data_IF_994383837681
#
_entry.id   IF_994383837681
#
_cell.length_a   1.000
_cell.length_b   1.000
_cell.length_c   1.000
_cell.angle_alpha   90.00
_cell.angle_beta   90.00
_cell.angle_gamma   90.00
#
_symmetry.space_group_name_H-M   'P 1'
#
loop_
_entity.id
_entity.type
_entity.pdbx_description
1 polymer ?
#
# COMPACT_ATOMS: atom_id res chain seq x y z
N UNK A 1 -31.65 20.69 -20.68
CA UNK A 1 -30.14 20.12 -20.55
C UNK A 1 -30.02 19.06 -20.26
N UNK A 2 -28.87 18.05 -20.54
CA UNK A 2 -28.83 16.40 -20.79
C UNK A 2 -28.46 16.73 -19.11
N UNK A 3 -29.35 15.96 -18.45
CA UNK A 3 -29.43 15.33 -17.41
C UNK A 3 -28.14 15.09 -17.11
N UNK A 4 -27.36 15.19 -15.90
CA UNK A 4 -26.19 14.32 -15.70
C UNK A 4 -26.23 13.34 -14.53
N UNK A 5 -25.50 12.26 -14.12
CA UNK A 5 -25.03 11.84 -12.97
C UNK A 5 -23.84 12.20 -12.64
N UNK A 6 -23.86 13.05 -10.96
CA UNK A 6 -22.89 13.57 -11.04
C UNK A 6 -22.62 12.91 -9.44
N UNK A 7 -21.28 12.68 -9.24
CA UNK A 7 -21.24 11.90 -7.80
C UNK A 7 -19.98 13.09 -7.40
N UNK A 8 -20.48 13.50 -6.02
CA UNK A 8 -19.88 14.99 -5.44
C UNK A 8 -18.69 14.25 -4.22
N UNK A 9 -17.85 14.89 -4.11
CA UNK A 9 -16.48 14.21 -3.48
C UNK A 9 -17.43 15.12 -1.83
N UNK A 10 -16.25 14.96 -1.09
CA UNK A 10 -16.46 15.33 0.49
C UNK A 10 -16.65 16.84 0.39
N UNK A 11 -15.60 17.15 -0.05
CA UNK A 11 -15.57 18.79 -0.29
C UNK A 11 -16.36 19.49 -1.01
N UNK A 12 -17.58 19.02 -2.01
CA UNK A 12 -18.32 19.49 -2.85
C UNK A 12 -19.37 19.67 -1.78
N UNK A 13 -19.80 18.91 -1.05
CA UNK A 13 -21.08 18.71 0.02
C UNK A 13 -20.75 19.91 1.29
N UNK A 14 -19.47 19.61 2.16
CA UNK A 14 -19.36 21.00 2.39
C UNK A 14 -19.27 21.72 2.00
N UNK A 15 -18.86 22.29 1.07
CA UNK A 15 -18.87 23.96 0.71
C UNK A 15 -20.34 24.08 -0.05
N UNK A 16 -21.12 23.38 -0.54
CA UNK A 16 -23.02 23.25 -0.49
C UNK A 16 -23.48 23.41 0.45
N UNK A 17 -23.52 22.56 1.57
CA UNK A 17 -24.35 22.73 2.49
C UNK A 17 -23.93 24.27 3.55
N UNK A 18 -22.38 24.74 3.31
CA UNK A 18 -22.05 26.09 4.55
C UNK A 18 -22.40 27.19 3.50
N UNK A 19 -22.90 26.99 2.14
CA UNK A 19 -23.37 28.34 1.22
C UNK A 19 -24.94 28.22 0.96
N UNK A 20 -25.52 26.72 1.45
CA UNK A 20 -26.74 26.81 1.78
C UNK A 20 -27.26 27.06 3.23
N UNK A 21 -26.72 26.50 4.23
CA UNK A 21 -27.28 26.79 5.65
C UNK A 21 -26.44 27.96 6.30
N UNK A 22 -25.46 28.57 5.79
CA UNK A 22 -24.83 29.33 6.74
C UNK A 22 -24.52 30.70 5.67
N UNK A 23 -24.94 30.74 4.45
CA UNK A 23 -24.39 31.39 3.56
C UNK A 23 -22.85 31.84 3.39
N UNK A 24 -21.74 30.91 3.67
CA UNK A 24 -20.78 30.94 3.66
C UNK A 24 -20.14 30.59 2.15
N UNK A 25 -19.18 31.35 1.20
CA UNK A 25 -18.83 31.54 0.16
C UNK A 25 -17.17 30.85 -0.04
N UNK A 26 -16.49 29.99 -1.27
CA UNK A 26 -15.41 29.81 -1.67
C UNK A 26 -15.20 30.67 -2.59
N UNK A 27 -13.97 30.80 -2.63
CA UNK A 27 -12.67 32.04 -3.15
C UNK A 27 -12.76 31.44 -4.41
N UNK A 28 -12.63 30.03 -4.43
CA UNK A 28 -12.19 29.52 -5.99
C UNK A 28 -13.05 29.08 -6.64
N UNK A 29 -14.32 28.90 -6.04
CA UNK A 29 -15.80 28.25 -6.74
C UNK A 29 -16.90 29.21 -6.94
N UNK A 30 -17.58 29.15 -8.01
CA UNK A 30 -18.71 29.67 -8.29
C UNK A 30 -20.18 29.14 -7.85
N UNK A 31 -19.96 29.25 -6.21
CA UNK A 31 -21.02 28.46 -5.39
C UNK A 31 -22.46 28.30 -5.72
N UNK A 32 -22.93 29.29 -6.43
CA UNK A 32 -24.06 29.41 -6.91
C UNK A 32 -24.27 28.25 -8.24
N UNK A 33 -23.33 28.57 -8.88
CA UNK A 33 -23.03 27.56 -9.92
C UNK A 33 -23.17 26.11 -9.24
N UNK A 34 -22.18 25.84 -8.55
CA UNK A 34 -22.09 24.53 -8.03
C UNK A 34 -23.78 24.29 -7.48
N UNK A 35 -24.41 25.18 -6.81
CA UNK A 35 -25.59 24.70 -6.39
C UNK A 35 -27.19 24.00 -6.92
N UNK A 36 -26.76 25.31 -8.10
CA UNK A 36 -27.29 24.94 -9.58
C UNK A 36 -27.39 23.60 -10.05
N UNK A 37 -26.16 23.10 -10.07
CA UNK A 37 -25.55 22.24 -11.26
C UNK A 37 -26.17 20.76 -9.85
N UNK A 38 -25.69 21.05 -8.78
CA UNK A 38 -26.52 19.75 -7.49
C UNK A 38 -27.93 19.28 -7.57
N UNK A 39 -28.44 20.55 -7.74
CA UNK A 39 -30.28 20.89 -7.84
C UNK A 39 -30.87 20.55 -9.04
N UNK A 40 -30.60 20.66 -9.98
CA UNK A 40 -30.80 20.36 -11.57
C UNK A 40 -30.59 18.70 -11.84
N UNK A 41 -29.11 18.26 -12.28
CA UNK A 41 -28.74 17.06 -11.96
C UNK A 41 -29.07 16.10 -11.10
N UNK A 42 -29.12 14.67 -11.31
CA UNK A 42 -28.47 13.18 -10.57
C UNK A 42 -27.28 13.29 -9.56
N UNK A 43 -27.57 13.52 -8.49
CA UNK A 43 -26.30 13.57 -7.50
C UNK A 43 -26.11 12.68 -7.05
N UNK A 44 -25.07 12.24 -6.60
CA UNK A 44 -24.57 10.87 -5.71
C UNK A 44 -23.56 11.40 -4.65
N UNK A 45 -23.80 10.46 -3.71
CA UNK A 45 -22.31 11.19 -3.04
C UNK A 45 -21.84 9.02 -2.89
N UNK A 46 -20.62 8.98 -2.26
CA UNK A 46 -20.12 7.77 -1.61
C UNK A 46 -20.14 7.41 -0.07
N UNK A 47 -20.46 6.52 0.31
CA UNK A 47 -19.94 6.14 1.79
C UNK A 47 -18.96 6.36 2.40
N UNK A 48 -17.92 6.60 1.66
CA UNK A 48 -16.48 7.51 2.33
C UNK A 48 -16.93 9.03 2.37
N UNK A 49 -17.52 9.69 1.20
CA UNK A 49 -18.00 11.24 1.26
C UNK A 49 -19.15 10.97 2.98
N UNK A 50 -20.09 10.05 3.33
CA UNK A 50 -20.74 10.31 4.05
C UNK A 50 -20.02 9.67 5.68
N UNK A 51 -18.99 9.07 5.73
CA UNK A 51 -17.82 8.86 6.67
C UNK A 51 -17.28 10.41 7.16
N UNK A 52 -16.78 10.51 6.09
CA UNK A 52 -15.69 11.96 6.25
C UNK A 52 -16.38 13.19 6.67
N UNK A 53 -17.68 13.37 6.52
CA UNK A 53 -18.65 14.03 6.87
C UNK A 53 -19.45 13.82 8.03
N UNK A 54 -19.33 12.84 8.91
CA UNK A 54 -19.96 12.28 10.13
C UNK A 54 -18.79 12.16 10.82
N UNK A 55 -17.01 11.88 10.90
CA UNK A 55 -16.34 12.36 11.17
C UNK A 55 -16.47 13.88 11.42
N UNK A 56 -16.62 14.85 10.67
CA UNK A 56 -16.43 16.02 10.69
C UNK A 56 -16.77 16.07 11.94
N UNK A 57 -18.28 15.61 11.82
CA UNK A 57 -19.40 16.42 12.83
C UNK A 57 -18.91 15.78 14.50
N UNK A 58 -18.44 14.59 13.70
CA UNK A 58 -18.16 14.20 15.33
C UNK A 58 -16.49 14.55 15.86
N UNK A 59 -15.78 15.33 15.66
CA UNK A 59 -14.57 16.38 15.38
C UNK A 59 -15.17 17.44 15.98
N UNK A 60 -16.00 18.23 15.62
CA UNK A 60 -16.61 19.74 15.92
C UNK A 60 -17.47 19.65 16.89
N UNK A 61 -17.82 18.85 17.36
CA UNK A 61 -19.26 18.24 18.82
C UNK A 61 -17.87 17.57 19.74
N UNK A 62 -16.74 17.76 19.90
CA UNK A 62 -15.96 17.35 20.74
C UNK A 62 -16.41 15.84 21.01
N UNK A 63 -16.14 14.87 20.33
CA UNK A 63 -16.67 14.03 20.27
C UNK A 63 -18.05 13.11 21.17
N UNK A 64 -18.88 13.95 21.19
CA UNK A 64 -20.49 13.41 21.86
C UNK A 64 -21.19 13.21 20.95
N UNK A 65 -21.90 12.46 21.42
CA UNK A 65 -22.84 11.68 19.74
C UNK A 65 -24.24 12.31 19.91
N UNK A 66 -24.69 12.49 20.81
CA UNK A 66 -26.41 12.88 20.56
C UNK A 66 -25.69 14.44 19.65
N UNK A 67 -24.70 15.28 20.60
CA UNK A 67 -24.68 16.52 19.26
C UNK A 67 -23.94 16.37 17.84
N UNK A 68 -23.27 14.86 17.71
CA UNK A 68 -22.81 14.38 16.44
C UNK A 68 -23.51 14.14 15.48
N UNK A 69 -24.85 13.11 16.42
CA UNK A 69 -26.02 12.37 15.21
C UNK A 69 -26.78 13.55 14.60
N UNK A 70 -26.86 14.57 15.86
CA UNK A 70 -27.99 15.35 15.46
C UNK A 70 -27.26 16.51 14.21
N UNK A 71 -26.03 16.95 14.02
CA UNK A 71 -25.36 17.33 13.14
C UNK A 71 -25.27 16.45 11.62
N UNK A 72 -24.74 15.80 11.63
CA UNK A 72 -24.82 14.74 10.82
C UNK A 72 -26.40 14.55 9.95
N UNK A 73 -27.53 14.17 10.64
CA UNK A 73 -28.75 14.05 10.26
C UNK A 73 -29.29 15.40 9.29
N UNK A 74 -28.58 16.51 9.68
CA UNK A 74 -28.83 17.98 8.89
C UNK A 74 -28.12 17.78 7.66
N UNK A 75 -26.99 16.91 7.55
CA UNK A 75 -26.13 17.05 6.36
C UNK A 75 -27.15 15.60 5.50
N UNK A 76 -27.63 14.26 5.91
CA UNK A 76 -28.73 13.48 5.49
C UNK A 76 -30.14 14.31 4.11
N UNK A 77 -30.78 15.12 5.61
CA UNK A 77 -31.55 15.66 5.11
C UNK A 77 -31.21 16.89 4.11
N UNK A 78 -30.52 17.63 3.69
CA UNK A 78 -29.85 18.09 3.27
C UNK A 78 -29.66 17.86 1.56
N UNK A 79 -29.01 16.53 1.78
CA UNK A 79 -28.80 15.56 0.64
C UNK A 79 -29.70 15.24 -0.21
N UNK A 80 -31.08 14.90 0.72
CA UNK A 80 -32.32 14.22 0.31
C UNK A 80 -32.96 15.28 -0.18
N UNK A 81 -32.68 16.85 0.24
CA UNK A 81 -33.42 17.64 -0.29
C UNK A 81 -33.29 18.59 -1.71
N UNK A 82 -31.56 19.04 -1.41
CA UNK A 82 -30.82 18.80 -2.74
C UNK A 82 -30.99 17.94 -3.90
N UNK A 83 -30.75 17.03 -3.65
CA UNK A 83 -30.86 15.92 -4.83
C UNK A 83 -32.08 15.95 -5.56
N UNK A 84 -32.22 15.80 -6.94
CA UNK A 84 -33.60 15.39 -7.27
C UNK A 84 -33.86 13.79 -7.52
N UNK A 85 -32.96 13.25 -7.78
CA UNK A 85 -33.14 11.62 -7.32
C UNK A 85 -33.06 11.03 -5.74
N UNK A 86 -33.70 10.07 -5.56
CA UNK A 86 -34.39 9.88 -4.09
C UNK A 86 -32.65 8.87 -3.55
N UNK A 87 -32.78 8.11 -4.37
CA UNK A 87 -31.21 7.34 -4.01
C UNK A 87 -30.22 7.95 -4.50
N UNK A 88 -29.45 8.31 -3.71
CA UNK A 88 -28.44 8.84 -3.96
C UNK A 88 -27.24 8.51 -3.09
N UNK A 89 -27.19 7.45 -2.50
CA UNK A 89 -25.88 6.86 -2.28
C UNK A 89 -25.15 5.81 -2.98
N UNK A 90 -24.71 5.68 -2.95
CA UNK A 90 -23.71 4.92 -3.79
C UNK A 90 -22.76 4.26 -2.96
N UNK A 91 -23.39 2.63 -3.24
CA UNK A 91 -22.01 1.88 -2.04
C UNK A 91 -21.18 1.62 -2.78
N UNK A 92 -19.56 1.34 -2.03
CA UNK A 92 -18.47 1.62 -2.08
C UNK A 92 -18.13 -0.23 -2.28
N UNK A 93 -16.65 -0.60 -2.76
CA UNK A 93 -16.26 -2.03 -2.44
C UNK A 93 -15.96 -2.47 -1.72
N UNK A 94 -16.21 -1.56 0.02
CA UNK A 94 -16.00 -1.94 0.73
C UNK A 94 -16.92 -2.11 2.04
N UNK A 95 -18.57 -1.21 1.79
CA UNK A 95 -19.64 -1.46 2.64
C UNK A 95 -20.92 -0.87 1.35
N UNK A 96 -21.78 -2.18 2.09
CA UNK A 96 -23.29 -2.28 1.56
C UNK A 96 -23.63 -1.33 2.78
N UNK A 97 -24.24 -0.42 2.66
CA UNK A 97 -25.08 0.59 3.77
C UNK A 97 -26.70 0.73 3.03
N UNK A 98 -27.60 0.58 4.06
CA UNK A 98 -28.49 0.89 3.79
C UNK A 98 -29.33 2.47 4.19
N UNK A 99 -29.54 3.13 3.26
CA UNK A 99 -29.76 4.54 3.32
C UNK A 99 -30.74 4.74 4.61
N UNK A 100 -31.68 4.15 4.61
CA UNK A 100 -32.16 3.95 5.80
C UNK A 100 -32.05 4.12 7.06
N UNK A 101 -31.29 2.97 7.55
CA UNK A 101 -30.01 2.84 8.63
C UNK A 101 -29.31 3.93 9.05
N UNK A 102 -29.14 4.63 7.95
CA UNK A 102 -28.43 5.92 7.92
C UNK A 102 -28.98 7.46 8.78
N UNK A 103 -31.00 6.79 8.44
CA UNK A 103 -31.38 8.27 9.25
C UNK A 103 -32.01 7.94 10.88
N UNK A 104 -31.70 6.60 10.88
CA UNK A 104 -32.00 5.83 12.63
C UNK A 104 -30.83 6.63 13.29
N UNK A 105 -29.48 6.57 12.88
CA UNK A 105 -28.15 7.21 13.23
C UNK A 105 -28.03 6.61 14.75
N UNK A 106 -28.32 4.81 14.88
CA UNK A 106 -27.75 4.39 15.89
C UNK A 106 -26.56 4.44 15.94
N UNK A 107 -25.72 4.19 17.41
CA UNK A 107 -24.43 4.65 17.56
C UNK A 107 -23.37 2.99 16.95
N UNK A 108 -24.71 2.21 16.66
CA UNK A 108 -23.59 0.50 16.06
C UNK A 108 -23.48 0.33 15.03
N UNK A 109 -24.64 1.20 13.95
CA UNK A 109 -24.43 1.76 12.80
C UNK A 109 -23.25 2.29 12.35
N UNK A 110 -22.76 3.65 13.00
CA UNK A 110 -21.56 4.75 13.33
C UNK A 110 -20.56 4.28 12.99
N UNK A 111 -20.32 3.34 14.40
CA UNK A 111 -19.44 2.18 14.92
C UNK A 111 -18.95 1.38 13.69
N UNK A 112 -19.71 0.39 12.75
CA UNK A 112 -19.63 -0.32 11.43
C UNK A 112 -18.59 0.70 10.34
N UNK A 113 -19.96 1.79 10.48
CA UNK A 113 -19.13 2.69 9.18
C UNK A 113 -17.59 3.07 9.53
N UNK A 114 -16.98 3.30 10.87
CA UNK A 114 -16.52 3.67 10.91
C UNK A 114 -15.02 2.92 11.02
N UNK A 115 -15.27 1.42 11.34
CA UNK A 115 -14.60 0.00 11.50
C UNK A 115 -13.99 0.13 10.15
N UNK A 116 -14.83 0.00 9.24
CA UNK A 116 -15.08 -0.65 7.54
C UNK A 116 -14.29 0.41 7.32
N UNK A 117 -14.59 1.95 6.80
CA UNK A 117 -13.75 2.78 6.41
C UNK A 117 -12.56 2.42 6.98
N UNK A 118 -11.88 2.47 8.05
CA UNK A 118 -10.24 2.18 8.88
C UNK A 118 -9.97 0.97 7.49
N UNK A 119 -10.62 -0.34 7.81
CA UNK A 119 -9.96 -1.72 6.95
C UNK A 119 -9.71 -1.16 5.95
N UNK A 120 -11.28 0.11 4.76
CA UNK A 120 -10.91 0.10 3.85
C UNK A 120 -9.38 0.52 3.18
N UNK A 121 -9.01 1.65 4.37
CA UNK A 121 -7.67 2.34 4.16
C UNK A 121 -6.83 1.93 4.31
N UNK A 122 -6.40 0.39 5.18
CA UNK A 122 -5.49 -0.24 5.50
C UNK A 122 -5.33 -1.29 4.43
N UNK A 123 -6.66 -1.80 4.07
CA UNK A 123 -6.44 -2.58 2.71
C UNK A 123 -5.90 -2.22 1.78
N UNK A 124 -6.06 -0.73 1.43
CA UNK A 124 -5.43 -0.23 0.07
C UNK A 124 -3.88 0.62 0.58
N UNK A 125 -3.91 0.80 1.59
CA UNK A 125 -1.67 1.21 1.91
C UNK A 125 -1.34 -0.01 2.00
N UNK A 126 -2.08 -1.42 2.15
CA UNK A 126 -1.53 -2.93 2.52
C UNK A 126 -1.28 -2.84 1.04
N UNK A 127 -2.04 -3.07 0.09
CA UNK A 127 -1.81 -3.60 -1.31
C UNK A 127 -0.92 -3.06 -2.20
N UNK A 128 -1.02 -1.15 -2.02
CA UNK A 128 0.32 -0.36 -2.62
C UNK A 128 1.63 -0.68 -2.44
N UNK A 129 1.55 -0.80 -0.87
CA UNK A 129 2.87 -0.87 -0.22
C UNK A 129 3.36 -2.62 -0.36
N UNK A 130 2.94 -3.47 -1.05
CA UNK A 130 3.24 -5.14 -1.50
C UNK A 130 3.17 -4.94 -2.34
N UNK A 131 2.39 -4.42 -3.56
CA UNK A 131 2.75 -4.46 -4.89
C UNK A 131 3.96 -3.69 -5.12
N UNK A 132 4.64 -2.76 -4.31
CA UNK A 132 5.89 -2.03 -4.94
C UNK A 132 6.86 -2.61 -3.97
N UNK A 133 6.72 -3.31 -2.91
CA UNK A 133 7.35 -4.62 -2.32
C UNK A 133 7.64 -5.63 -3.45
N UNK A 134 7.07 -6.29 -4.09
CA UNK A 134 7.37 -7.60 -4.61
C UNK A 134 7.82 -7.23 -6.02
N UNK A 135 7.64 -5.84 -6.78
CA UNK A 135 8.27 -5.72 -7.82
C UNK A 135 9.98 -5.18 -7.68
N UNK A 136 9.94 -4.35 -6.60
CA UNK A 136 11.28 -3.92 -6.02
C UNK A 136 12.04 -5.20 -5.80
N UNK A 137 11.65 -6.68 -5.17
CA UNK A 137 11.99 -7.71 -4.88
C UNK A 137 12.07 -8.83 -6.22
N UNK A 138 11.45 -8.26 -6.90
CA UNK A 138 11.46 -9.06 -8.24
C UNK A 138 12.63 -8.43 -8.83
N UNK A 139 12.92 -7.03 -9.03
CA UNK A 139 14.13 -7.07 -9.82
C UNK A 139 15.38 -7.26 -8.99
N UNK A 140 15.21 -7.14 -7.57
CA UNK A 140 16.69 -7.40 -6.40
C UNK A 140 17.20 -8.93 -7.27
N UNK A 141 16.16 -10.25 -7.51
CA UNK A 141 16.70 -11.43 -7.73
C UNK A 141 16.82 -11.91 -8.90
N UNK A 142 16.56 -10.57 -9.60
CA UNK A 142 16.77 -10.57 -11.13
C UNK A 142 18.61 -10.23 -11.66
N UNK A 143 18.66 -8.68 -10.72
CA UNK A 143 20.25 -8.30 -10.61
C UNK A 143 21.43 -9.01 -10.00
N UNK A 144 20.95 -9.98 -8.98
CA UNK A 144 21.51 -10.29 -8.21
C UNK A 144 21.54 -11.70 -8.41
N UNK A 145 20.49 -12.67 -8.94
CA UNK A 145 20.40 -14.27 -8.86
C UNK A 145 20.19 -14.85 -7.69
N UNK A 146 19.49 -13.90 -6.75
CA UNK A 146 19.12 -15.00 -5.93
C UNK A 146 17.96 -15.19 -5.65
N UNK A 147 17.96 -16.29 -5.18
CA UNK A 147 16.35 -16.77 -4.86
C UNK A 147 16.48 -17.49 -3.24
N UNK A 148 15.26 -17.33 -2.78
CA UNK A 148 15.13 -17.93 -0.89
C UNK A 148 14.29 -19.14 -1.27
N UNK A 149 14.63 -20.35 -0.57
CA UNK A 149 13.52 -21.03 -0.68
C UNK A 149 11.98 -20.45 -0.68
N UNK A 150 11.23 -21.79 -1.51
CA UNK A 150 10.10 -21.08 -1.30
C UNK A 150 8.82 -20.92 -0.12
N UNK A 151 9.05 -22.07 0.48
CA UNK A 151 8.48 -22.51 2.11
C UNK A 151 9.22 -21.37 3.05
N UNK A 152 10.55 -21.28 3.45
CA UNK A 152 10.85 -20.68 4.16
C UNK A 152 10.39 -18.91 3.78
N UNK A 153 10.81 -18.80 2.06
CA UNK A 153 10.06 -17.61 2.05
C UNK A 153 8.82 -16.92 2.21
N UNK A 154 7.65 -17.78 1.94
CA UNK A 154 6.52 -17.66 2.55
C UNK A 154 6.29 -17.66 3.84
N UNK A 155 6.68 -18.27 4.16
CA UNK A 155 6.85 -18.38 5.87
C UNK A 155 6.81 -17.16 6.77
N UNK A 156 7.97 -16.50 6.04
CA UNK A 156 8.71 -15.17 6.90
C UNK A 156 7.83 -13.88 6.00
N UNK A 157 7.55 -13.82 4.89
CA UNK A 157 6.93 -12.82 4.15
C UNK A 157 5.64 -12.93 4.55
N UNK A 158 4.87 -13.81 4.64
CA UNK A 158 3.27 -13.75 5.13
C UNK A 158 3.38 -13.22 6.93
N UNK A 159 4.44 -13.61 7.39
CA UNK A 159 4.24 -12.97 9.06
C UNK A 159 4.96 -11.64 9.10
N UNK A 160 5.55 -11.12 8.18
CA UNK A 160 6.17 -9.78 8.19
C UNK A 160 5.06 -8.89 7.40
N UNK A 161 4.60 -9.34 6.45
CA UNK A 161 2.68 -8.97 5.89
C UNK A 161 1.85 -8.58 6.82
N UNK A 162 1.59 -9.48 7.69
CA UNK A 162 0.40 -9.88 9.13
C UNK A 162 1.05 -8.73 10.67
N UNK A 163 2.13 -8.66 10.56
CA UNK A 163 2.50 -7.13 11.47
C UNK A 163 2.82 -5.94 11.02
N UNK A 164 3.06 -6.09 9.13
CA UNK A 164 2.78 -4.32 8.48
C UNK A 164 1.34 -3.97 8.47
N UNK A 165 0.20 -5.52 7.89
CA UNK A 165 -0.87 -5.04 8.19
C UNK A 165 -1.46 -3.88 9.16
N UNK A 166 -1.45 -5.09 10.51
CA UNK A 166 -1.47 -4.35 12.08
C UNK A 166 -1.10 -3.13 12.31
N UNK A 167 0.57 -2.96 12.17
CA UNK A 167 0.78 -1.20 11.97
C UNK A 167 -0.09 -0.77 11.21
N UNK A 168 -0.28 -0.84 9.71
CA UNK A 168 -0.85 0.35 9.60
C UNK A 168 -2.32 0.48 9.99
N UNK A 169 -3.26 -0.69 10.73
CA UNK A 169 -4.38 -0.41 11.34
C UNK A 169 -4.28 0.33 12.55
N UNK A 170 -3.08 0.38 13.21
CA UNK A 170 -2.89 1.21 14.33
C UNK A 170 -3.05 2.70 14.48
N UNK A 171 -1.91 2.79 12.60
CA UNK A 171 -1.80 4.18 12.62
C UNK A 171 -2.94 4.91 12.13
N UNK A 172 -3.78 4.20 10.86
CA UNK A 172 -5.13 4.64 10.41
C UNK A 172 -6.72 4.98 11.49
N UNK A 173 -6.01 3.73 12.82
CA UNK A 173 -6.79 3.91 14.08
C UNK A 173 -6.53 5.31 14.74
N UNK A 174 -5.41 5.21 15.17
CA UNK A 174 -5.12 6.51 15.94
C UNK A 174 -5.22 8.10 15.13
N UNK A 175 -5.05 7.92 14.12
CA UNK A 175 -5.80 9.23 13.28
C UNK A 175 -7.20 9.82 13.66
N UNK A 176 -7.74 8.34 13.26
CA UNK A 176 -9.53 8.71 13.65
C UNK A 176 -9.81 8.97 15.19
N UNK A 177 -8.61 8.84 16.02
CA UNK A 177 -8.72 9.32 17.28
C UNK A 177 -8.45 10.70 17.68
N UNK A 178 -7.77 11.40 16.48
CA UNK A 178 -7.12 12.14 16.63
C UNK A 178 -5.67 12.09 17.63
N UNK A 179 -5.17 10.97 17.83
CA UNK A 179 -4.01 11.01 18.39
C UNK A 179 -2.73 11.63 17.48
N UNK A 180 -3.22 11.26 16.19
CA UNK A 180 -2.09 11.60 14.93
C UNK A 180 -2.66 12.82 14.48
N UNK A 181 -1.77 13.65 13.99
CA UNK A 181 -1.46 15.01 13.01
C UNK A 181 -2.10 13.83 11.09
N UNK A 182 -2.03 14.57 10.15
CA UNK A 182 -2.14 14.13 9.13
C UNK A 182 -0.40 14.15 8.69
N UNK A 183 0.14 14.95 9.22
CA UNK A 183 1.79 15.00 8.83
C UNK A 183 2.55 13.38 9.74
N UNK A 184 2.56 13.18 10.95
CA UNK A 184 2.74 11.98 11.55
C UNK A 184 2.08 10.63 11.07
N UNK A 185 0.71 10.75 10.78
CA UNK A 185 0.52 9.57 9.78
C UNK A 185 1.44 9.12 8.56
N UNK A 186 1.76 10.56 7.64
CA UNK A 186 2.20 10.32 6.48
C UNK A 186 3.65 9.73 6.97
N UNK A 187 4.61 10.65 8.19
CA UNK A 187 5.52 9.77 8.11
C UNK A 187 6.27 8.28 9.17
N UNK A 188 4.86 7.95 9.86
CA UNK A 188 4.44 6.60 10.37
C UNK A 188 4.32 5.53 9.31
N UNK A 189 3.27 6.00 7.72
CA UNK A 189 3.49 5.58 6.94
C UNK A 189 4.43 4.90 6.51
N UNK A 190 5.56 6.33 6.14
CA UNK A 190 6.48 6.41 5.12
C UNK A 190 8.03 5.37 5.82
N UNK A 191 7.95 5.57 7.17
CA UNK A 191 8.30 4.11 8.66
C UNK A 191 8.10 3.04 8.21
N UNK A 192 6.86 2.79 8.28
CA UNK A 192 6.51 1.26 8.36
C UNK A 192 6.82 0.71 6.34
N UNK A 193 6.80 1.59 5.10
CA UNK A 193 7.18 1.45 3.90
C UNK A 193 8.74 0.98 4.09
N UNK A 194 9.05 1.87 4.75
CA UNK A 194 10.69 1.46 4.76
C UNK A 194 11.29 0.18 5.73
N UNK A 195 11.16 0.10 6.71
CA UNK A 195 10.63 -1.42 7.66
C UNK A 195 10.37 -2.35 6.19
N UNK A 196 9.05 -2.85 6.17
CA UNK A 196 8.66 -3.50 5.20
C UNK A 196 9.50 -4.10 3.97
N UNK A 197 10.23 -3.14 3.28
CA UNK A 197 10.90 -3.41 2.01
C UNK A 197 12.21 -3.95 2.59
N UNK A 198 12.56 -2.98 3.68
CA UNK A 198 14.28 -3.48 4.06
C UNK A 198 14.37 -4.74 4.75
N UNK A 199 13.40 -5.28 5.16
CA UNK A 199 13.47 -6.39 5.64
C UNK A 199 13.33 -7.57 5.05
N UNK A 200 12.54 -7.57 3.63
CA UNK A 200 12.04 -8.26 2.90
C UNK A 200 13.52 -8.76 1.51
N UNK A 201 13.66 -7.34 1.40
CA UNK A 201 15.18 -7.21 0.73
C UNK A 201 16.36 -7.79 1.15
N UNK A 202 16.57 -7.51 2.85
CA UNK A 202 17.54 -8.16 3.56
C UNK A 202 17.34 -9.66 3.29
N UNK A 203 16.64 -10.29 3.74
CA UNK A 203 16.55 -11.73 3.67
C UNK A 203 16.90 -12.24 2.33
N UNK A 204 16.58 -11.41 1.21
CA UNK A 204 17.02 -11.81 -0.11
C UNK A 204 18.38 -11.97 -0.08
N UNK A 205 19.18 -10.59 -0.04
CA UNK A 205 20.09 -10.24 0.02
C UNK A 205 21.61 -11.17 0.81
N UNK A 206 20.76 -12.13 2.02
CA UNK A 206 21.47 -12.52 2.84
C UNK A 206 21.33 -14.31 2.22
N UNK A 207 20.18 -14.37 0.88
CA UNK A 207 19.98 -15.93 0.88
C UNK A 207 21.17 -16.24 -0.70
N UNK A 208 21.96 -17.28 -0.44
CA UNK A 208 22.53 -17.06 -1.70
C UNK A 208 22.52 -18.59 -2.16
N UNK A 209 21.54 -18.84 -3.34
CA UNK A 209 20.68 -20.18 -3.74
C UNK A 209 21.86 -20.69 -4.78
N UNK A 210 22.63 -21.78 -4.49
CA UNK A 210 23.54 -22.97 -5.67
C UNK A 210 22.61 -23.53 -5.96
N UNK A 211 22.92 -23.82 -7.32
CA UNK A 211 21.95 -25.22 -8.16
C UNK A 211 23.30 -26.20 -7.79
N UNK A 212 22.44 -27.68 -7.70
CA UNK A 212 23.38 -28.95 -7.46
C UNK A 212 23.87 -28.99 -8.45
N UNK A 213 23.31 -28.55 -10.25
CA UNK A 213 24.42 -28.95 -10.94
C UNK A 213 25.65 -28.19 -11.15
N UNK A 214 25.44 -26.81 -10.13
CA UNK A 214 27.18 -26.39 -10.19
C UNK A 214 28.02 -26.90 -9.32
N UNK A 215 27.61 -27.44 -8.00
CA UNK A 215 28.02 -28.41 -6.83
C UNK A 215 28.52 -29.46 -7.65
N UNK A 216 27.69 -29.83 -8.29
CA UNK A 216 28.44 -31.36 -9.61
C UNK A 216 29.41 -31.09 -9.81
N UNK A 217 29.75 -29.83 -10.66
CA UNK A 217 31.03 -29.35 -11.31
C UNK A 217 31.64 -28.83 -11.10
N UNK A 218 31.80 -29.28 -9.69
CA UNK A 218 33.34 -28.51 -9.09
C UNK A 218 34.62 -29.48 -9.24
N UNK A 219 35.07 -29.38 -9.21
CA UNK A 219 36.59 -30.45 -8.68
C UNK A 219 36.28 -31.55 -7.34
N UNK A 220 37.08 -32.19 -7.09
CA UNK A 220 36.80 -32.79 -5.83
C UNK A 220 37.14 -32.71 -4.65
N UNK A 221 38.52 -31.78 -4.79
CA UNK A 221 38.49 -30.87 -3.69
C UNK A 221 37.73 -30.00 -3.68
N UNK A 222 37.45 -28.97 -4.34
CA UNK A 222 36.01 -28.24 -4.38
C UNK A 222 35.06 -28.79 -3.72
N UNK A 223 34.91 -29.76 -3.87
CA UNK A 223 33.18 -30.61 -3.29
C UNK A 223 33.70 -31.22 -1.94
N UNK A 224 34.55 -31.23 -1.21
CA UNK A 224 34.78 -31.38 -0.17
C UNK A 224 35.31 -30.32 0.57
N UNK A 225 35.68 -29.49 0.04
CA UNK A 225 35.86 -28.33 0.76
C UNK A 225 34.55 -27.61 1.10
N UNK A 226 33.53 -27.53 -0.07
CA UNK A 226 32.30 -27.26 -0.37
C UNK A 226 31.35 -27.86 0.99
N UNK A 227 31.55 -28.93 0.69
CA UNK A 227 31.03 -30.09 1.87
C UNK A 227 31.00 -30.12 2.98
N UNK A 228 32.13 -29.81 3.76
CA UNK A 228 32.54 -29.23 5.11
C UNK A 228 32.05 -28.26 5.49
N UNK A 229 32.32 -26.72 4.46
CA UNK A 229 31.44 -25.61 4.15
C UNK A 229 29.72 -25.85 5.23
N UNK A 230 28.74 -26.73 4.51
CA UNK A 230 27.69 -26.84 4.01
C UNK A 230 27.28 -28.04 5.31
N UNK A 231 28.39 -28.98 6.26
CA UNK A 231 27.78 -29.49 7.41
C UNK A 231 27.86 -28.62 8.20
N UNK A 232 28.44 -27.10 7.97
CA UNK A 232 27.63 -26.45 9.37
C UNK A 232 26.85 -25.67 9.06
N UNK A 233 26.11 -25.33 8.22
CA UNK A 233 24.64 -24.71 7.75
C UNK A 233 23.63 -25.37 8.20
N UNK A 234 23.05 -24.64 8.89
CA UNK A 234 21.77 -24.89 9.27
C UNK A 234 21.00 -25.14 8.30
N UNK A 235 19.81 -26.33 7.62
CA UNK A 235 19.10 -26.31 6.65
C UNK A 235 17.83 -25.57 6.86
N UNK A 236 17.89 -24.25 6.33
CA UNK A 236 16.49 -23.77 6.45
C UNK A 236 15.02 -24.17 6.39
N UNK A 237 15.04 -25.62 5.33
CA UNK A 237 13.81 -26.74 5.30
C UNK A 237 13.35 -27.40 6.87
N UNK A 238 14.60 -27.27 7.84
CA UNK A 238 13.60 -28.12 8.99
C UNK A 238 12.31 -27.20 9.75
N UNK A 239 11.20 -28.06 9.59
CA UNK A 239 10.27 -27.26 10.21
C UNK A 239 10.11 -26.94 11.79
N UNK A 240 10.96 -27.52 12.43
CA UNK A 240 11.45 -27.12 13.58
C UNK A 240 11.83 -25.68 14.18
N UNK A 241 12.98 -25.82 13.57
CA UNK A 241 13.95 -24.25 12.90
C UNK A 241 12.72 -23.75 12.89
N UNK A 242 12.33 -23.34 11.43
CA UNK A 242 11.00 -22.50 11.30
C UNK A 242 10.07 -22.05 12.36
N UNK A 243 9.49 -22.82 12.61
CA UNK A 243 8.87 -22.77 13.80
C UNK A 243 8.80 -22.11 14.81
N UNK A 244 10.28 -22.87 15.36
CA UNK A 244 11.05 -22.21 16.43
C UNK A 244 11.78 -20.89 15.70
N UNK A 245 11.93 -20.30 15.03
CA UNK A 245 12.49 -18.82 14.57
C UNK A 245 11.20 -17.96 14.68
N UNK A 246 10.20 -18.13 13.91
CA UNK A 246 9.09 -17.07 14.21
C UNK A 246 8.52 -17.37 15.20
N UNK A 247 8.18 -18.08 15.86
CA UNK A 247 8.10 -17.93 17.73
C UNK A 247 9.11 -17.05 18.22
N UNK A 248 10.07 -17.21 18.09
CA UNK A 248 11.52 -16.21 18.72
C UNK A 248 11.34 -14.63 18.08
N UNK A 249 11.14 -14.46 17.01
CA UNK A 249 10.82 -13.29 16.28
C UNK A 249 9.89 -12.52 17.14
N UNK A 250 8.76 -13.34 16.95
CA UNK A 250 7.18 -12.64 17.84
C UNK A 250 8.01 -12.38 19.05
N UNK A 251 8.33 -13.48 20.10
CA UNK A 251 8.91 -13.21 21.50
C UNK A 251 10.21 -11.87 21.75
N UNK A 252 10.97 -12.20 20.89
CA UNK A 252 11.85 -10.70 20.77
C UNK A 252 11.54 -9.11 20.02
N UNK A 253 10.42 -9.27 19.49
CA UNK A 253 9.88 -8.60 18.93
C UNK A 253 8.32 -7.45 19.84
N UNK A 254 8.35 -8.54 20.29
CA UNK A 254 7.14 -8.25 21.38
C UNK A 254 7.74 -7.79 22.84
N UNK A 255 9.09 -8.25 23.15
CA UNK A 255 10.18 -7.45 23.77
C UNK A 255 10.85 -5.84 23.73
N UNK A 256 11.07 -6.32 22.84
CA UNK A 256 11.73 -4.99 21.83
C UNK A 256 11.39 -4.53 20.54
N UNK A 257 10.51 -3.45 20.61
CA UNK A 257 9.92 -3.44 19.63
C UNK A 257 10.43 -2.73 18.56
N UNK A 258 11.33 -1.63 19.24
CA UNK A 258 12.86 -0.98 18.48
C UNK A 258 13.48 -1.42 18.47
N UNK A 259 13.54 -2.61 18.59
CA UNK A 259 15.28 -3.22 18.34
C UNK A 259 15.04 -3.68 16.73
N UNK A 260 16.19 -3.30 15.91
CA UNK A 260 16.35 -3.32 14.47
C UNK A 260 16.19 -5.29 14.27
N UNK A 261 14.85 -5.45 13.47
CA UNK A 261 14.25 -6.93 12.63
C UNK A 261 15.81 -7.60 12.12
N UNK A 262 17.03 -7.09 12.30
CA UNK A 262 18.23 -7.86 11.60
C UNK A 262 19.25 -8.29 12.94
N UNK A 263 19.27 -7.88 13.87
CA UNK A 263 19.82 -7.65 14.99
C UNK A 263 18.96 -9.32 15.60
N UNK A 264 17.44 -8.94 15.60
CA UNK A 264 16.88 -9.83 16.34
C UNK A 264 16.73 -11.11 15.12
N UNK A 265 16.96 -11.30 13.89
CA UNK A 265 17.18 -12.50 13.26
C UNK A 265 18.45 -13.20 13.54
N UNK A 266 19.84 -11.89 13.32
CA UNK A 266 21.08 -12.72 13.97
C UNK A 266 21.13 -12.97 15.23
N UNK A 267 20.64 -12.87 15.76
CA UNK A 267 20.61 -13.28 17.39
C UNK A 267 19.82 -14.67 17.33
N UNK A 268 18.63 -14.43 16.90
CA UNK A 268 17.65 -15.71 16.99
C UNK A 268 18.57 -17.06 15.59
N UNK A 269 19.16 -16.55 14.95
CA UNK A 269 19.92 -17.59 13.76
C UNK A 269 20.60 -18.11 14.64
N UNK A 270 21.74 -16.88 15.68
CA UNK A 270 23.04 -17.37 16.67
C UNK A 270 22.35 -18.66 17.71
N UNK A 271 20.98 -18.30 18.38
CA UNK A 271 20.48 -18.99 19.51
C UNK A 271 19.90 -20.54 19.02
N UNK A 272 19.64 -20.41 17.82
CA UNK A 272 19.29 -21.86 17.59
C UNK A 272 19.85 -22.31 16.44
N UNK A 273 21.06 -21.64 16.37
CA UNK A 273 22.59 -22.58 15.64
C UNK A 273 23.47 -22.71 16.82
N UNK A 274 23.40 -23.81 17.89
CA UNK A 274 23.93 -23.74 19.03
C UNK A 274 24.96 -24.38 19.12
N UNK A 275 25.97 -24.79 17.86
CA UNK A 275 27.28 -25.06 17.62
C UNK A 275 27.96 -24.86 16.43
N UNK A 276 27.82 -23.43 15.80
CA UNK A 276 28.19 -22.89 14.61
C UNK A 276 29.29 -21.55 14.34
N UNK A 277 29.88 -21.88 13.94
CA UNK A 277 30.63 -20.28 12.85
C UNK A 277 29.51 -19.93 11.84
N UNK A 278 28.99 -18.37 11.76
CA UNK A 278 28.06 -18.04 11.24
C UNK A 278 29.55 -18.16 9.95
N UNK A 279 28.52 -19.04 8.80
CA UNK A 279 29.24 -19.08 7.38
C UNK A 279 29.63 -17.51 7.08
N UNK A 280 30.93 -16.84 7.13
CA UNK A 280 31.14 -15.55 6.37
C UNK A 280 30.83 -15.36 4.60
N UNK A 281 31.04 -14.24 4.26
CA UNK A 281 31.09 -14.33 2.89
C UNK A 281 32.67 -14.55 1.90
N UNK A 282 33.27 -14.17 3.10
CA UNK A 282 35.00 -14.73 2.71
C UNK A 282 35.13 -16.27 2.94
N UNK A 283 34.32 -16.92 3.64
CA UNK A 283 34.24 -18.22 3.20
C UNK A 283 34.11 -18.59 2.39
N UNK A 284 33.07 -18.29 1.74
CA UNK A 284 32.11 -18.98 0.31
C UNK A 284 32.66 -17.97 -1.23
N UNK A 285 33.35 -16.86 -0.99
CA UNK A 285 33.55 -16.04 -1.86
C UNK A 285 33.81 -16.34 -3.61
N UNK A 286 34.92 -17.31 -3.02
CA UNK A 286 35.71 -18.03 -4.24
C UNK A 286 34.54 -19.02 -5.28
N UNK A 287 33.62 -19.52 -4.30
CA UNK A 287 32.83 -20.45 -5.23
C UNK A 287 31.84 -19.37 -5.62
N UNK A 288 31.49 -18.64 -4.89
CA UNK A 288 30.30 -17.87 -5.25
C UNK A 288 30.86 -16.97 -6.88
N UNK A 289 31.93 -15.85 -6.68
CA UNK A 289 32.85 -15.93 -7.81
C UNK A 289 32.95 -16.69 -8.85
N UNK A 290 33.05 -17.88 -8.95
CA UNK A 290 33.42 -19.02 -9.79
C UNK A 290 31.66 -19.26 -10.66
N UNK A 291 30.37 -19.29 -9.35
CA UNK A 291 29.11 -19.34 -10.37
C UNK A 291 28.60 -18.28 -10.73
N UNK A 292 28.90 -16.91 -10.03
CA UNK A 292 28.12 -15.73 -10.91
C UNK A 292 28.60 -15.20 -12.31
N UNK A 293 29.89 -15.97 -12.67
CA UNK A 293 30.44 -15.93 -13.99
C UNK A 293 29.31 -16.29 -15.18
N UNK A 294 28.57 -17.50 -15.08
CA UNK A 294 27.52 -18.28 -16.02
C UNK A 294 26.47 -17.16 -15.79
N UNK A 295 26.75 -16.85 -16.74
CA UNK A 295 25.15 -15.46 -16.64
C UNK A 295 23.29 -16.09 -17.21
N UNK A 296 23.63 -17.34 -16.89
CA UNK A 296 22.41 -18.03 -17.30
C UNK A 296 22.33 -19.04 -15.69
N UNK A 297 21.78 -18.22 -14.84
CA UNK A 297 21.22 -19.31 -13.70
C UNK A 297 19.55 -19.19 -13.59
N UNK A 298 18.47 -20.18 -14.06
CA UNK A 298 17.49 -20.61 -13.57
C UNK A 298 17.55 -21.04 -13.00
N UNK A 299 17.03 -21.31 -11.70
CA UNK A 299 16.82 -22.34 -10.73
C UNK A 299 15.54 -22.88 -10.84
N UNK A 300 14.59 -22.44 -11.69
CA UNK A 300 13.13 -23.15 -11.70
C UNK A 300 13.14 -24.43 -12.26
N UNK A 301 12.82 -25.42 -11.01
CA UNK A 301 12.87 -27.01 -11.23
C UNK A 301 14.36 -27.62 -10.99
N UNK A 302 15.11 -26.78 -10.56
CA UNK A 302 16.38 -27.55 -10.45
C UNK A 302 16.44 -27.51 -8.71
N UNK A 303 17.44 -28.93 -8.23
CA UNK A 303 17.72 -28.99 -6.63
C UNK A 303 18.64 -27.57 -6.68
N UNK A 304 18.40 -26.99 -5.54
CA UNK A 304 19.61 -25.71 -4.85
C UNK A 304 19.79 -26.08 -3.55
N UNK A 305 20.95 -25.91 -2.95
CA UNK A 305 21.22 -25.48 -1.39
C UNK A 305 21.28 -23.99 -1.17
N UNK A 306 20.61 -23.71 0.17
CA UNK A 306 20.37 -22.49 0.12
C UNK A 306 21.03 -21.92 1.44
N UNK A 307 22.00 -20.62 1.23
CA UNK A 307 23.07 -20.44 2.08
C UNK A 307 22.61 -19.39 3.26
N UNK A 308 22.41 -18.94 4.15
CA UNK A 308 22.58 -17.56 5.08
C UNK A 308 23.63 -16.58 4.79
N UNK A 309 23.95 -15.81 5.09
CA UNK A 309 25.60 -15.00 5.06
C UNK A 309 24.96 -13.71 4.80
N UNK A 310 24.94 -13.22 6.43
CA UNK A 310 24.53 -11.99 7.03
C UNK A 310 24.88 -10.48 6.42
N UNK A 311 26.47 -10.60 6.20
CA UNK A 311 27.81 -9.82 5.73
C UNK A 311 27.89 -10.27 4.22
N UNK A 312 26.74 -10.70 3.59
CA UNK A 312 26.82 -10.47 2.68
C UNK A 312 26.99 -9.25 1.53
N UNK A 313 27.68 -9.14 0.53
CA UNK A 313 27.91 -7.91 -0.25
C UNK A 313 26.86 -7.25 -0.75
N UNK A 314 25.65 -7.83 -1.29
CA UNK A 314 24.56 -7.20 -1.71
C UNK A 314 23.49 -6.74 -0.49
N UNK A 315 24.22 -6.80 1.02
CA UNK A 315 23.33 -6.19 2.15
C UNK A 315 23.73 -4.57 2.14
N UNK A 316 24.79 -4.48 1.99
CA UNK A 316 25.40 -2.89 1.87
C UNK A 316 25.05 -2.72 0.45
N UNK A 317 24.48 -3.09 -1.16
CA UNK A 317 23.60 -2.77 -2.29
C UNK A 317 22.26 -1.92 -1.54
N UNK A 318 21.88 -2.83 -0.70
CA UNK A 318 20.41 -2.79 0.12
C UNK A 318 20.20 -1.34 1.20
N UNK A 319 21.48 -1.47 1.81
CA UNK A 319 21.71 -0.51 2.71
C UNK A 319 21.51 1.32 2.69
N UNK A 320 20.14 1.84 3.11
CA UNK A 320 20.22 3.09 2.82
C UNK A 320 21.47 3.96 3.68
N UNK A 321 21.09 5.09 3.03
CA UNK A 321 21.63 6.40 3.73
C UNK A 321 21.03 6.64 5.56
N UNK A 322 21.86 6.93 6.33
CA UNK A 322 21.04 7.13 7.43
C UNK A 322 20.38 8.13 7.34
N UNK A 323 20.54 9.36 6.79
CA UNK A 323 19.74 10.33 5.89
C UNK A 323 17.65 9.68 5.69
N UNK A 324 17.81 8.92 5.30
CA UNK A 324 17.02 7.84 4.41
C UNK A 324 16.46 6.71 6.10
N UNK A 325 16.71 6.86 6.90
CA UNK A 325 16.60 5.67 8.12
C UNK A 325 14.59 6.11 8.18
N UNK A 326 13.99 5.39 7.68
CA UNK A 326 12.30 5.25 8.01
C UNK A 326 11.80 6.16 6.79
N UNK A 327 12.52 6.91 5.95
CA UNK A 327 12.16 7.45 4.86
C UNK A 327 11.37 6.52 3.44
N UNK A 328 10.32 5.70 3.56
CA UNK A 328 9.90 4.50 2.14
C UNK A 328 10.08 5.11 1.28
N UNK A 329 9.04 6.63 1.18
CA UNK A 329 8.91 6.69 -0.45
C UNK A 329 10.53 7.27 -0.81
N UNK A 330 11.68 7.66 -0.16
CA UNK A 330 12.97 7.82 -0.53
C UNK A 330 13.49 7.09 -1.25
N UNK A 331 13.04 6.11 -0.05
CA UNK A 331 14.01 4.96 -0.05
C UNK A 331 13.67 3.84 -2.03
N UNK A 332 12.40 3.88 -1.54
CA UNK A 332 12.20 3.58 -2.80
C UNK A 332 12.82 4.00 -4.42
N UNK A 333 12.19 5.20 -4.08
CA UNK A 333 13.14 5.70 -5.61
C UNK A 333 14.61 5.57 -5.50
N UNK A 334 15.19 5.57 -4.49
CA UNK A 334 16.59 5.65 -4.55
C UNK A 334 16.86 3.82 -4.88
N UNK A 335 16.27 2.98 -4.31
CA UNK A 335 16.79 1.83 -4.89
C UNK A 335 16.13 1.43 -6.01
N UNK A 336 15.36 1.89 -6.86
CA UNK A 336 14.89 1.92 -8.37
C UNK A 336 16.06 2.88 -9.00
N UNK A 337 16.45 3.84 -8.61
CA UNK A 337 17.49 4.64 -9.12
C UNK A 337 19.03 3.90 -9.20
N UNK A 338 19.28 3.20 -8.10
CA UNK A 338 20.24 2.29 -8.11
C UNK A 338 20.40 1.08 -8.60
N UNK A 339 18.92 0.22 -8.92
CA UNK A 339 18.85 -0.80 -10.38
C UNK A 339 18.64 -0.52 -11.47
N UNK A 340 18.42 0.74 -11.64
CA UNK A 340 18.51 1.47 -13.23
C UNK A 340 20.02 1.48 -13.64
N UNK A 341 21.00 1.79 -12.92
CA UNK A 341 22.44 1.71 -13.20
C UNK A 341 22.99 0.13 -13.22
N UNK A 342 22.81 -0.59 -12.97
CA UNK A 342 23.19 -1.87 -12.54
C UNK A 342 22.37 -2.59 -13.59
N UNK A 343 21.23 -2.40 -14.08
CA UNK A 343 20.42 -3.23 -14.83
C UNK A 343 20.18 -2.10 -16.08
N UNK A 344 20.62 -2.47 -17.45
CA UNK A 344 20.34 -1.53 -18.76
C UNK A 344 18.67 -2.08 -19.07
N UNK A 345 17.71 -2.89 -18.17
CA UNK A 345 16.13 -3.23 -18.32
C UNK A 345 15.27 -2.06 -17.86
N UNK A 346 14.40 -1.93 -18.70
CA UNK A 346 13.99 -0.70 -18.55
C UNK A 346 12.79 -1.54 -16.63
N UNK A 347 13.38 -0.76 -15.38
CA UNK A 347 12.82 -1.43 -14.05
C UNK A 347 11.45 -0.96 -14.17
N UNK A 348 10.91 0.23 -15.09
CA UNK A 348 9.42 1.20 -14.61
C UNK A 348 8.62 0.29 -15.57
N UNK A 349 8.79 -0.28 -16.97
CA UNK A 349 8.41 -0.89 -17.50
C UNK A 349 8.03 -2.32 -17.25
N UNK A 350 9.08 -2.60 -16.34
CA UNK A 350 8.53 -4.03 -15.36
C UNK A 350 7.74 -4.13 -14.04
N UNK A 351 8.04 -3.29 -13.52
CA UNK A 351 6.83 -2.32 -12.16
C UNK A 351 5.56 -2.64 -12.65
N UNK A 352 5.10 -1.85 -13.75
CA UNK A 352 4.24 -1.95 -14.47
C UNK A 352 3.58 -2.89 -14.96
N UNK A 353 4.49 -3.60 -15.71
CA UNK A 353 3.84 -4.98 -16.10
C UNK A 353 3.57 -6.00 -14.29
N UNK A 354 4.36 -6.48 -13.89
CA UNK A 354 4.44 -6.89 -12.76
C UNK A 354 2.94 -6.60 -11.71
N UNK A 355 2.74 -5.61 -11.89
CA UNK A 355 1.52 -4.75 -11.42
C UNK A 355 0.36 -5.32 -12.31
N UNK A 356 0.06 -5.08 -13.50
CA UNK A 356 -0.69 -5.88 -14.10
C UNK A 356 -0.87 -7.11 -14.10
N UNK A 357 -0.25 -8.06 -14.05
CA UNK A 357 -0.39 -9.63 -13.68
C UNK A 357 -0.41 -9.70 -11.96
N UNK A 358 -0.49 -8.88 -11.23
CA UNK A 358 -1.04 -8.88 -10.02
C UNK A 358 -2.54 -8.55 -10.22
N UNK A 359 -2.98 -7.38 -10.76
CA UNK A 359 -4.34 -7.28 -10.79
C UNK A 359 -4.89 -8.39 -11.44
N UNK A 360 -4.36 -8.65 -12.60
CA UNK A 360 -5.05 -10.46 -13.34
C UNK A 360 -5.48 -11.17 -12.43
N UNK A 361 -4.07 -11.94 -11.37
CA UNK A 361 -4.46 -12.87 -10.76
C UNK A 361 -5.49 -12.36 -9.56
N UNK A 362 -5.44 -11.38 -9.04
CA UNK A 362 -6.46 -11.20 -7.84
C UNK A 362 -7.94 -11.27 -8.56
N UNK A 363 -7.62 -10.25 -9.83
CA UNK A 363 -9.26 -10.67 -10.42
C UNK A 363 -9.94 -12.38 -10.89
N UNK A 364 -8.58 -13.21 -10.75
CA UNK A 364 -9.14 -14.69 -10.94
C UNK A 364 -9.46 -15.68 -9.38
N UNK A 365 -8.75 -14.68 -8.55
CA UNK A 365 -8.45 -16.07 -7.20
C UNK A 365 -9.22 -15.43 -5.78
N UNK A 366 -10.15 -14.06 -6.14
CA UNK A 366 -10.89 -13.31 -5.45
C UNK A 366 -12.43 -12.92 -5.83
N UNK A 367 -13.13 -13.17 -4.97
CA UNK A 367 -14.62 -12.84 -5.54
C UNK A 367 -14.88 -11.47 -5.54
N UNK A 368 -14.39 -10.85 -4.99
CA UNK A 368 -13.69 -9.43 -4.53
C UNK A 368 -13.13 -8.70 -5.92
N UNK A 369 -13.32 -8.16 -6.77
CA UNK A 369 -12.56 -7.58 -7.81
C UNK A 369 -12.24 -6.15 -8.11
N UNK A 370 -11.14 -6.02 -8.21
CA UNK A 370 -10.62 -4.45 -8.65
C UNK A 370 -11.77 -4.00 -9.85
N UNK A 371 -11.90 -2.84 -9.10
CA UNK A 371 -12.61 -1.94 -10.10
C UNK A 371 -11.75 -1.58 -11.23
N UNK A 372 -12.00 -1.32 -12.89
CA UNK A 372 -10.86 -0.75 -13.70
C UNK A 372 -10.83 0.52 -13.53
N UNK A 373 -11.18 1.38 -12.60
CA UNK A 373 -11.06 2.63 -12.53
C UNK A 373 -9.97 2.81 -10.88
N UNK A 374 -10.60 1.57 -10.26
CA UNK A 374 -9.39 1.07 -9.43
C UNK A 374 -8.07 1.16 -9.75
N UNK A 375 -7.85 0.16 -10.60
CA UNK A 375 -6.58 -0.33 -11.19
C UNK A 375 -6.08 0.91 -12.11
N UNK A 376 -6.97 1.70 -12.75
CA UNK A 376 -5.76 3.07 -13.52
C UNK A 376 -5.73 3.80 -12.07
N UNK A 377 -6.91 3.79 -11.25
CA UNK A 377 -6.40 5.15 -10.47
C UNK A 377 -4.65 4.11 -9.25
N UNK A 378 -4.35 3.33 -9.49
CA UNK A 378 -3.35 2.60 -8.44
C UNK A 378 -2.12 2.66 -9.63
N UNK A 379 -2.75 3.09 -11.10
CA UNK A 379 -1.27 2.83 -12.05
C UNK A 379 -0.87 4.75 -12.03
N UNK A 380 -2.15 5.18 -12.51
CA UNK A 380 -1.80 6.70 -12.04
C UNK A 380 -0.64 7.51 -10.57
N UNK A 381 -1.31 6.84 -9.34
CA UNK A 381 -0.73 6.99 -8.28
C UNK A 381 0.64 6.27 -8.11
N UNK A 382 1.05 5.19 -8.72
CA UNK A 382 2.26 4.57 -8.96
C UNK A 382 3.06 5.31 -9.63
N UNK A 383 2.78 6.05 -10.49
CA UNK A 383 3.43 6.97 -11.36
C UNK A 383 3.96 8.21 -10.69
N UNK A 384 3.05 8.83 -10.35
CA UNK A 384 3.10 9.90 -9.50
C UNK A 384 4.49 9.90 -8.02
N UNK A 385 3.90 8.56 -7.83
CA UNK A 385 4.88 8.12 -6.43
C UNK A 385 6.64 7.42 -6.85
N UNK A 386 6.67 6.64 -8.26
CA UNK A 386 7.90 6.23 -8.70
C UNK A 386 8.55 7.48 -9.51
N UNK A 387 7.40 8.03 -10.04
CA UNK A 387 8.44 9.32 -11.13
C UNK A 387 8.68 10.78 -10.64
N UNK A 388 7.89 11.01 -9.86
CA UNK A 388 7.68 12.35 -8.92
C UNK A 388 8.15 12.14 -7.66
N UNK A 389 8.42 11.50 -6.81
CA UNK A 389 8.84 10.98 -5.76
C UNK A 389 7.93 11.50 -4.41
N UNK A 390 6.54 11.29 -4.66
CA UNK A 390 5.72 11.58 -4.13
C UNK A 390 5.60 10.80 -3.16
N UNK A 391 4.77 10.98 -2.18
CA UNK A 391 4.47 10.20 -0.73
C UNK A 391 3.24 9.65 -0.80
N UNK A 392 3.28 8.46 0.07
CA UNK A 392 1.54 7.92 0.14
C UNK A 392 0.86 8.87 0.90
N UNK A 393 0.08 9.54 0.53
CA UNK A 393 -1.11 10.73 1.22
C UNK A 393 -2.23 9.66 2.07
N UNK A 394 -2.83 10.18 3.23
CA UNK A 394 -4.16 9.94 3.59
C UNK A 394 -5.63 10.01 2.02
N UNK A 395 -5.22 11.01 1.65
CA UNK A 395 -6.20 11.43 0.55
C UNK A 395 -6.17 10.04 -0.51
N UNK A 396 -4.80 9.59 -0.86
CA UNK A 396 -5.11 8.55 -1.83
C UNK A 396 -5.89 6.95 -1.81
N UNK A 397 -5.74 6.91 -0.25
CA UNK A 397 -6.53 5.94 0.39
C UNK A 397 -8.35 6.74 -0.06
N UNK A 398 -8.65 7.79 0.42
CA UNK A 398 -10.09 8.30 -0.33
C UNK A 398 -10.51 8.38 -1.82
N UNK A 399 -9.14 8.68 -2.47
CA UNK A 399 -9.47 8.65 -3.78
C UNK A 399 -9.54 7.66 -4.07
N UNK A 400 -8.59 6.40 -3.95
CA UNK A 400 -9.33 5.18 -4.61
C UNK A 400 -10.44 4.81 -4.77
N UNK A 401 -11.30 4.83 -3.89
CA UNK A 401 -12.56 4.30 -3.03
C UNK A 401 -13.60 5.03 -3.59
N UNK A 402 -13.45 6.72 -4.40
CA UNK A 402 -13.91 7.55 -5.25
C UNK A 402 -14.09 6.55 -6.10
N UNK A 403 -12.66 6.49 -6.43
CA UNK A 403 -12.68 6.13 -8.23
C UNK A 403 -13.16 4.54 -8.23
N UNK A 404 -13.00 3.50 -7.41
CA UNK A 404 -13.94 2.33 -7.22
C UNK A 404 -15.09 2.67 -7.29
N UNK A 405 -16.21 3.24 -6.55
CA UNK A 405 -17.43 3.72 -6.58
C UNK A 405 -18.11 3.80 -7.79
N UNK A 406 -17.60 5.02 -8.53
CA UNK A 406 -17.68 5.73 -9.66
C UNK A 406 -17.93 4.59 -10.45
N UNK A 407 -17.45 3.43 -10.84
CA UNK A 407 -17.54 2.54 -11.81
C UNK A 407 -19.23 1.66 -11.28
N UNK A 408 -19.74 1.48 -9.73
CA UNK A 408 -21.02 0.69 -10.03
C UNK A 408 -22.26 1.38 -10.38
N UNK A 409 -21.88 2.63 -11.07
CA UNK A 409 -23.07 3.34 -11.81
C UNK A 409 -22.73 4.22 -13.02
N UNK A 410 -23.35 4.15 -13.90
CA UNK A 410 -23.80 4.03 -15.41
C UNK A 410 -23.44 5.52 -15.77
N UNK A 411 -22.40 6.04 -16.55
CA UNK A 411 -22.45 7.35 -17.02
C UNK A 411 -22.07 8.95 -15.96
N UNK A 412 -21.54 8.76 -14.64
CA UNK A 412 -20.85 9.98 -13.95
C UNK A 412 -20.02 10.47 -14.08
N UNK A 413 -20.15 11.59 -13.94
CA UNK A 413 -18.90 12.84 -13.78
C UNK A 413 -18.84 12.76 -12.22
N UNK A 414 -17.28 13.29 -11.77
CA UNK A 414 -17.37 13.17 -10.32
C UNK A 414 -16.59 14.51 -10.19
N UNK A 415 -17.17 15.48 -9.09
CA UNK A 415 -16.95 16.86 -8.94
C UNK A 415 -15.89 16.70 -7.57
N UNK A 416 -14.93 16.87 -7.78
CA UNK A 416 -13.77 17.25 -6.98
C UNK A 416 -13.37 18.61 -6.76
N UNK A 417 -12.72 18.72 -5.62
CA UNK A 417 -11.62 20.23 -5.48
C UNK A 417 -10.39 19.57 -4.62
N UNK A 418 -10.14 18.15 -4.89
CA UNK A 418 -8.42 17.53 -5.25
C UNK A 418 -7.69 18.07 -6.01
N UNK A 419 -7.03 18.38 -5.92
CA UNK A 419 -5.94 18.81 -7.27
C UNK A 419 -5.77 17.41 -8.14
N UNK A 420 -5.33 16.38 -6.91
CA UNK A 420 -4.52 15.33 -7.40
C UNK A 420 -5.79 14.13 -8.33
N UNK A 421 -6.88 14.18 -7.79
CA UNK A 421 -7.72 13.57 -8.11
C UNK A 421 -8.50 14.42 -9.41
N UNK A 422 -8.84 15.53 -9.71
CA UNK A 422 -8.46 16.19 -10.81
C UNK A 422 -7.88 15.93 -11.97
N UNK A 423 -6.65 16.01 -11.64
CA UNK A 423 -5.65 15.81 -12.63
C UNK A 423 -5.89 14.29 -13.37
N UNK A 424 -5.89 13.66 -12.07
CA UNK A 424 -6.33 12.01 -12.95
C UNK A 424 -8.05 11.97 -13.41
N UNK A 425 -8.82 12.17 -13.12
CA UNK A 425 -9.97 11.98 -13.69
C UNK A 425 -10.15 13.16 -15.22
N UNK A 426 -9.09 13.77 -15.58
CA UNK A 426 -8.46 14.73 -16.73
C UNK A 426 -7.94 14.05 -18.00
N UNK A 427 -6.64 12.99 -17.17
CA UNK A 427 -6.00 12.44 -17.75
C UNK A 427 -6.59 11.10 -18.21
N UNK A 428 -7.33 10.42 -17.52
CA UNK A 428 -8.13 9.05 -17.88
C UNK A 428 -9.34 9.45 -18.63
N UNK A 429 -9.19 10.48 -19.23
CA UNK A 429 -10.49 11.01 -19.61
C UNK A 429 -12.15 10.27 -19.28
N UNK A 430 -11.76 9.77 -18.00
CA UNK A 430 -13.07 9.48 -17.51
C UNK A 430 -13.57 9.49 -16.44
N UNK A 431 -15.03 10.01 -16.52
CA UNK A 431 -15.98 10.49 -15.23
C UNK A 431 -15.65 12.03 -14.83
N UNK A 432 -15.21 12.57 -15.81
CA UNK A 432 -14.74 14.21 -16.37
C UNK A 432 -15.04 15.02 -17.56
N UNK A 433 -15.93 15.90 -17.25
CA UNK A 433 -16.62 16.95 -18.22
C UNK A 433 -15.64 18.42 -17.67
N UNK A 434 -15.28 18.98 -19.01
CA UNK A 434 -14.33 20.33 -18.97
C UNK A 434 -15.42 21.17 -18.50
N UNK A 435 -16.67 21.15 -19.57
CA UNK A 435 -17.25 22.45 -19.65
C UNK A 435 -18.60 22.35 -18.12
N UNK A 436 -18.47 21.41 -17.32
CA UNK A 436 -19.06 21.51 -16.09
C UNK A 436 -18.28 21.83 -15.04
N UNK A 437 -16.64 21.47 -15.05
CA UNK A 437 -15.55 22.28 -14.13
C UNK A 437 -15.44 23.99 -14.58
N UNK A 438 -15.58 24.04 -15.90
CA UNK A 438 -15.55 25.72 -16.15
C UNK A 438 -16.29 26.38 -16.16
N UNK A 439 -17.74 25.81 -15.60
CA UNK A 439 -18.93 26.26 -15.50
C UNK A 439 -18.83 26.21 -13.73
N UNK A 440 -18.59 26.11 -12.66
CA UNK A 440 -18.14 25.71 -11.33
C UNK A 440 -17.28 26.52 -11.08
N UNK A 441 -16.08 26.89 -11.55
CA UNK A 441 -14.95 27.31 -11.38
C UNK A 441 -14.78 28.55 -11.78
N UNK A 442 -13.97 29.31 -10.81
CA UNK A 442 -13.62 30.78 -10.79
C UNK A 442 -12.94 31.13 -11.67
N UNK A 443 -12.86 31.56 -12.95
CA UNK A 443 -11.95 32.18 -13.83
C UNK A 443 -10.66 32.88 -12.89
N UNK A 444 -9.50 33.00 -13.20
CA UNK A 444 -8.63 33.82 -12.49
C UNK A 444 -8.32 34.83 -13.43
N UNK A 445 -8.82 36.38 -12.97
CA UNK A 445 -8.55 37.02 -13.82
C UNK A 445 -7.01 37.75 -13.58
#
# INVERSE_FOLDING_TARGET
MKKYNILYDTNAIIYLFEFKENNITNGKIEMQNLYNLAKENNGFVTSVTLYEILYKCWCNNSFNWENCKDEFKKYLIFLNRMFINKIWLINDSIQKIDINDLFTCEEYVIKEIFNKKIQGEVEFLYRIISNIGISIQNCFEDIFGRKVELGYYLAVTKENAEIFRQKLYDVCNRRHVKELTNEEVDKKIDRIIFEYLFFNLKILACNYAIPQKKIDALEENEKAKFAELIHHVVNPHDENFQNSFLKKFHSMKEKNPNKDDNEIIKEIAIELNQKVQNLKYEDISDFIEKFDKDKSISIDGEQAIFLQIFDSPDCKFIQAPESMNGCGAQYIVWLIAKYKKRSKKDILSRIYNESNEFFKWYRNNYEYTYSEGSEKYFKFFLQQFIEKGRKISKNDANDYLIASAAEYSQELVIITFDKLMKEYLKQENRYYDEELYSYIEKRRL
#
